data_IF_840503748972
#
_entry.id   IF_840503748972
#
_cell.length_a   1.000
_cell.length_b   1.000
_cell.length_c   1.000
_cell.angle_alpha   90.00
_cell.angle_beta   90.00
_cell.angle_gamma   90.00
#
_symmetry.space_group_name_H-M   'P 1'
#
loop_
_entity.id
_entity.type
_entity.pdbx_description
1 polymer ?
#
# COMPACT_ATOMS: atom_id res chain seq x y z
N UNK A 1 0.52 -50.60 24.68
CA UNK A 1 1.31 -49.67 24.27
C UNK A 1 1.47 -48.91 22.70
N UNK A 2 1.17 -50.10 21.57
CA UNK A 2 0.84 -49.99 19.75
C UNK A 2 0.00 -48.79 19.75
N UNK A 3 -1.44 -48.37 20.25
CA UNK A 3 -2.25 -47.40 20.31
C UNK A 3 -1.67 -46.32 20.61
N UNK A 4 -1.25 -46.36 21.64
CA UNK A 4 -0.44 -45.41 22.60
C UNK A 4 0.50 -44.38 21.72
N UNK A 5 1.76 -44.92 20.71
CA UNK A 5 2.62 -44.79 20.16
C UNK A 5 1.79 -44.05 18.70
N UNK A 6 0.65 -44.81 18.35
CA UNK A 6 -0.29 -43.95 17.31
C UNK A 6 -0.91 -42.50 17.72
N UNK A 7 -1.40 -42.63 18.93
CA UNK A 7 -2.09 -41.66 19.21
C UNK A 7 -1.12 -40.68 19.49
N UNK A 8 -0.05 -40.44 19.84
CA UNK A 8 1.00 -39.56 20.47
C UNK A 8 1.61 -39.02 18.15
N UNK A 9 1.95 -39.70 17.78
CA UNK A 9 2.40 -39.35 16.25
C UNK A 9 0.70 -38.65 16.00
N UNK A 10 -0.60 -38.86 15.92
CA UNK A 10 -1.13 -38.20 15.41
C UNK A 10 -1.69 -37.28 15.91
N UNK A 11 -1.27 -36.80 17.29
CA UNK A 11 -1.12 -35.66 17.84
C UNK A 11 -0.36 -34.96 17.31
N UNK A 12 0.99 -35.38 17.08
CA UNK A 12 1.85 -34.11 16.12
C UNK A 12 1.62 -34.01 15.07
N UNK A 13 1.39 -34.80 14.58
CA UNK A 13 0.80 -34.71 12.92
C UNK A 13 -0.37 -33.49 13.11
N UNK A 14 -1.31 -33.42 14.11
CA UNK A 14 -2.14 -31.86 14.37
C UNK A 14 -1.45 -30.75 14.30
N UNK A 15 -0.45 -30.93 15.35
CA UNK A 15 0.28 -29.48 15.70
C UNK A 15 0.72 -29.28 14.23
N UNK A 16 1.47 -29.65 13.50
CA UNK A 16 1.93 -28.82 12.27
C UNK A 16 0.64 -28.65 11.10
N UNK A 17 -0.07 -28.86 11.16
CA UNK A 17 -1.37 -28.33 10.65
C UNK A 17 -2.64 -27.16 10.76
N UNK A 18 -1.85 -26.72 12.27
CA UNK A 18 -1.94 -25.00 12.59
C UNK A 18 -0.84 -24.07 11.83
N UNK A 19 -1.06 -24.64 10.71
CA UNK A 19 0.03 -23.54 10.03
C UNK A 19 -0.96 -22.42 9.69
N UNK A 20 -0.35 -21.28 10.25
CA UNK A 20 -1.10 -19.72 10.36
C UNK A 20 -1.32 -19.68 8.69
N UNK A 21 -2.79 -19.89 8.52
CA UNK A 21 -2.96 -18.94 7.23
C UNK A 21 -2.97 -17.69 7.53
N UNK A 22 -1.35 -17.14 7.08
CA UNK A 22 -1.11 -15.50 7.20
C UNK A 22 -2.27 -14.95 6.26
N UNK A 23 -3.29 -14.56 6.83
CA UNK A 23 -4.36 -13.01 6.52
C UNK A 23 -3.17 -12.33 5.85
N UNK A 24 -2.78 -12.02 5.14
CA UNK A 24 -1.99 -10.84 4.38
C UNK A 24 -2.89 -9.93 4.70
N UNK A 25 -2.46 -8.95 5.26
CA UNK A 25 -3.33 -7.51 4.83
C UNK A 25 -3.57 -7.27 3.35
N UNK A 26 -4.82 -7.31 3.30
CA UNK A 26 -4.88 -6.99 1.46
C UNK A 26 -4.90 -5.27 0.90
N UNK A 27 -4.68 -4.76 0.04
CA UNK A 27 -4.39 -3.71 -0.40
C UNK A 27 -6.38 -2.93 -0.51
N UNK A 28 -7.01 -2.90 0.28
CA UNK A 28 -8.68 -3.17 0.66
C UNK A 28 -8.84 -1.59 0.43
N UNK A 29 -8.30 -0.49 0.61
CA UNK A 29 -8.66 1.15 0.71
C UNK A 29 -7.07 1.81 0.40
N UNK A 30 -7.21 2.98 -0.11
CA UNK A 30 -6.48 3.76 -0.61
C UNK A 30 -5.30 4.23 0.42
N UNK A 31 -5.81 4.09 2.13
CA UNK A 31 -4.72 4.37 2.88
C UNK A 31 -4.25 3.33 3.05
N UNK A 32 -4.26 2.06 3.03
CA UNK A 32 -4.37 0.34 3.36
C UNK A 32 -3.37 0.45 1.98
N UNK A 33 -3.47 0.56 1.03
CA UNK A 33 -1.95 0.45 -0.22
C UNK A 33 -0.74 1.31 0.44
N UNK A 34 -1.08 2.60 0.26
CA UNK A 34 -0.01 3.64 0.78
C UNK A 34 0.61 2.92 2.38
N UNK A 35 0.17 2.27 3.29
CA UNK A 35 0.78 2.12 4.37
C UNK A 35 1.04 0.91 4.24
N UNK A 36 1.16 -0.39 3.27
CA UNK A 36 1.79 -1.36 2.73
C UNK A 36 2.84 -1.27 1.52
N UNK A 37 2.40 -0.16 1.01
CA UNK A 37 4.13 0.31 1.10
C UNK A 37 5.06 0.62 1.19
N UNK A 38 4.82 1.44 1.91
CA UNK A 38 5.92 1.63 3.52
C UNK A 38 6.19 1.35 3.73
N UNK A 39 5.54 -0.15 4.68
CA UNK A 39 5.91 -1.33 5.39
C UNK A 39 7.05 -2.17 4.71
N UNK A 40 6.47 -2.28 3.24
CA UNK A 40 7.58 -2.36 2.19
C UNK A 40 8.81 -2.38 1.66
N UNK A 41 8.86 -0.74 1.92
CA UNK A 41 9.95 -0.16 1.82
C UNK A 41 10.59 -0.14 3.18
N UNK A 42 10.10 -0.43 4.38
CA UNK A 42 11.00 -0.28 5.56
C UNK A 42 11.04 -1.78 5.84
N UNK A 43 10.60 -2.62 5.08
CA UNK A 43 11.40 -3.56 4.88
C UNK A 43 12.59 -4.47 4.27
N UNK A 44 12.61 -3.38 3.10
CA UNK A 44 13.38 -3.57 2.09
C UNK A 44 12.96 -4.78 0.78
N UNK A 45 11.72 -4.87 0.83
CA UNK A 45 10.73 -5.89 0.19
C UNK A 45 10.59 -5.13 -1.25
N UNK A 46 11.52 -5.57 -2.08
CA UNK A 46 10.78 -4.94 -3.33
C UNK A 46 9.85 -5.37 -3.99
N UNK A 47 9.66 -6.87 -3.85
CA UNK A 47 8.81 -8.08 -4.42
C UNK A 47 7.54 -7.95 -3.91
N UNK A 48 7.00 -7.35 -2.62
CA UNK A 48 6.13 -6.82 -1.78
C UNK A 48 5.49 -5.37 -2.37
N UNK A 49 6.46 -4.86 -2.54
CA UNK A 49 6.48 -3.40 -3.18
C UNK A 49 5.47 -3.33 -4.62
N UNK A 50 6.52 -3.93 -5.38
CA UNK A 50 6.11 -4.01 -6.67
C UNK A 50 4.94 -4.70 -7.08
N UNK A 51 4.58 -5.56 -6.34
CA UNK A 51 3.10 -5.97 -6.27
C UNK A 51 1.80 -5.43 -5.77
N UNK A 52 1.84 -4.24 -5.43
CA UNK A 52 1.18 -2.74 -4.84
C UNK A 52 0.88 -2.62 -6.56
N UNK A 53 1.66 -2.68 -7.22
CA UNK A 53 1.52 -1.55 -8.92
C UNK A 53 0.27 -2.66 -9.39
N UNK A 54 -0.44 -1.65 -10.57
CA UNK A 54 -1.34 -2.29 -11.33
C UNK A 54 -0.60 -3.24 -12.12
N UNK A 55 -1.35 -4.84 -12.50
CA UNK A 55 0.23 -5.40 -13.66
C UNK A 55 0.36 -4.72 -14.70
N UNK A 56 0.03 -3.48 -15.90
CA UNK A 56 0.44 -3.01 -16.49
C UNK A 56 1.58 -2.33 -16.40
N UNK A 57 1.98 -1.77 -14.99
CA UNK A 57 2.64 -0.54 -14.21
C UNK A 57 4.00 -1.72 -13.30
N UNK A 58 3.79 -2.83 -13.15
CA UNK A 58 4.88 -3.65 -12.41
C UNK A 58 6.46 -3.28 -13.14
N UNK A 59 7.54 -3.17 -12.50
CA UNK A 59 8.85 -2.85 -12.66
C UNK A 59 8.59 -1.29 -13.10
N UNK A 60 7.74 -0.75 -12.79
CA UNK A 60 7.74 1.08 -13.26
C UNK A 60 8.89 1.52 -12.41
N UNK A 61 9.25 0.65 -11.15
CA UNK A 61 10.52 1.72 -10.51
C UNK A 61 11.07 0.78 -10.36
N UNK A 62 12.56 1.00 -10.58
CA UNK A 62 13.53 -0.26 -10.65
C UNK A 62 14.27 -0.21 -9.05
N UNK A 63 14.72 -1.33 -9.16
CA UNK A 63 15.30 -2.28 -7.53
C UNK A 63 16.32 -0.94 -6.66
N UNK A 64 17.15 -0.38 -7.84
CA UNK A 64 17.72 0.89 -7.81
C UNK A 64 17.12 1.72 -6.95
N UNK A 65 15.92 2.41 -7.72
CA UNK A 65 15.26 3.70 -7.43
C UNK A 65 14.65 2.82 -5.79
N UNK A 66 13.95 1.98 -5.90
CA UNK A 66 13.60 1.46 -4.70
C UNK A 66 14.22 1.78 -3.28
N UNK A 67 15.82 1.18 -3.61
CA UNK A 67 16.76 1.49 -2.50
C UNK A 67 16.95 2.84 -2.25
N UNK A 68 16.40 3.77 -2.87
CA UNK A 68 16.86 4.83 -2.23
C UNK A 68 15.33 5.45 -1.20
N UNK A 69 14.27 5.03 -1.75
CA UNK A 69 13.48 4.97 -0.71
C UNK A 69 13.58 4.80 0.92
N UNK A 70 14.34 3.62 0.76
CA UNK A 70 14.71 3.02 2.42
C UNK A 70 15.26 3.61 3.36
N UNK A 71 16.50 4.70 2.58
CA UNK A 71 16.94 5.87 3.06
C UNK A 71 16.09 7.32 3.84
N UNK A 72 14.35 7.10 2.74
CA UNK A 72 13.59 7.99 3.33
C UNK A 72 13.06 7.92 4.68
N UNK A 73 13.13 6.67 4.76
CA UNK A 73 12.22 5.89 5.82
C UNK A 73 12.66 6.46 7.44
N UNK A 74 11.40 6.79 8.24
CA UNK A 74 12.03 7.37 9.39
C UNK A 74 10.40 6.64 10.36
N UNK A 75 10.44 6.61 11.48
CA UNK A 75 9.25 6.08 12.35
C UNK A 75 7.73 6.24 12.55
N UNK A 76 8.16 7.75 11.56
CA UNK A 76 6.60 8.00 11.61
C UNK A 76 5.79 8.43 10.03
N UNK A 77 4.67 8.73 9.64
CA UNK A 77 4.40 9.04 8.11
C UNK A 77 2.95 9.68 8.38
N UNK A 78 2.66 10.12 7.66
CA UNK A 78 1.67 11.19 7.42
C UNK A 78 1.04 11.01 6.49
N UNK A 79 -0.57 10.41 6.09
CA UNK A 79 -1.19 9.71 4.88
C UNK A 79 -2.02 11.06 4.73
N UNK A 80 -2.31 11.57 3.24
CA UNK A 80 -3.34 12.61 2.86
C UNK A 80 -3.72 11.92 1.56
N UNK A 81 -5.12 12.41 1.48
CA UNK A 81 -5.44 11.84 0.15
C UNK A 81 -5.56 13.18 -0.35
N UNK A 82 -5.22 12.79 -1.77
CA UNK A 82 -5.40 14.04 -2.88
C UNK A 82 -5.87 13.40 -4.04
N UNK A 83 -7.06 13.89 -4.83
CA UNK A 83 -7.75 13.90 -6.32
C UNK A 83 -7.23 14.88 -6.65
N UNK A 84 -6.95 14.92 -7.96
CA UNK A 84 -6.36 15.54 -9.42
C UNK A 84 -7.71 15.62 -10.33
N UNK A 85 -8.03 17.00 -10.33
CA UNK A 85 -9.25 17.48 -11.24
C UNK A 85 -8.16 17.94 -12.48
N UNK A 86 -8.50 17.62 -13.82
CA UNK A 86 -8.52 18.28 -14.43
C UNK A 86 -9.65 18.24 -15.61
N UNK A 87 -9.97 19.57 -15.93
CA UNK A 87 -10.65 20.56 -16.66
C UNK A 87 -10.43 20.19 -18.09
N UNK A 88 -10.76 20.23 -19.31
CA UNK A 88 -11.03 20.41 -20.81
C UNK A 88 -10.14 21.29 -21.04
N UNK A 89 -10.29 22.38 -20.76
CA UNK A 89 -8.99 23.48 -20.61
C UNK A 89 -7.66 23.47 -20.75
N UNK A 90 -7.05 22.44 -19.58
CA UNK A 90 -6.08 22.45 -19.38
C UNK A 90 -5.81 22.34 -17.96
N UNK A 91 -6.84 23.22 -17.40
CA UNK A 91 -6.92 23.48 -15.95
C UNK A 91 -6.89 22.47 -15.15
N UNK A 92 -5.99 22.71 -13.91
CA UNK A 92 -6.12 21.72 -12.71
C UNK A 92 -6.03 22.13 -11.40
N UNK A 93 -6.85 20.72 -10.94
CA UNK A 93 -6.86 21.60 -9.30
C UNK A 93 -6.38 20.32 -8.39
N UNK A 94 -5.64 20.41 -7.33
CA UNK A 94 -5.40 19.24 -6.49
C UNK A 94 -6.55 19.53 -5.63
N UNK A 95 -7.43 18.84 -5.16
CA UNK A 95 -8.17 18.22 -4.12
C UNK A 95 -7.32 18.06 -2.65
N UNK A 96 -7.49 18.27 -1.65
CA UNK A 96 -7.28 17.51 -0.46
C UNK A 96 -8.23 17.28 0.25
N UNK A 97 -8.53 15.61 0.24
CA UNK A 97 -9.91 15.00 0.97
C UNK A 97 -9.59 14.65 2.44
N UNK A 98 -10.43 14.69 3.49
CA UNK A 98 -10.48 13.83 4.54
C UNK A 98 -10.28 12.73 4.48
N UNK A 99 -9.96 12.12 5.60
CA UNK A 99 -9.20 11.01 5.67
C UNK A 99 -10.94 9.74 5.77
N UNK A 100 -10.87 8.64 5.60
CA UNK A 100 -12.32 7.98 5.44
C UNK A 100 -12.63 8.11 6.76
N UNK A 101 -14.54 8.43 6.76
CA UNK A 101 -14.77 8.09 8.15
C UNK A 101 -15.38 7.11 8.44
N UNK A 102 -16.33 7.01 9.93
CA UNK A 102 -16.92 6.05 9.96
C UNK A 102 -18.29 5.60 8.90
N UNK A 103 -18.46 7.12 8.12
CA UNK A 103 -19.74 7.37 7.36
C UNK A 103 -19.48 6.98 6.04
N UNK A 104 -18.39 6.49 5.59
CA UNK A 104 -17.67 6.43 4.03
C UNK A 104 -18.05 7.78 3.69
N UNK A 105 -17.63 8.50 4.07
CA UNK A 105 -17.82 10.74 3.22
C UNK A 105 -16.50 10.96 3.43
N UNK A 106 -16.72 11.30 2.02
CA UNK A 106 -14.72 12.34 1.99
C UNK A 106 -15.46 13.58 1.62
N UNK A 107 -15.00 14.43 2.61
CA UNK A 107 -15.17 16.09 2.84
C UNK A 107 -14.22 16.54 2.05
N UNK A 108 -14.12 17.98 1.65
CA UNK A 108 -12.80 18.82 1.25
C UNK A 108 -12.69 19.61 2.04
N UNK A 109 -11.21 19.34 2.46
CA UNK A 109 -10.13 19.94 3.16
C UNK A 109 -9.61 21.50 2.59
N UNK A 110 -9.28 20.90 1.23
CA UNK A 110 -8.43 22.25 0.65
C UNK A 110 -8.56 21.96 -0.77
N UNK A 111 -8.27 23.02 -1.67
CA UNK A 111 -7.97 23.16 -2.99
C UNK A 111 -7.00 23.95 -3.55
N UNK A 112 -6.21 23.39 -3.98
CA UNK A 112 -5.16 24.13 -5.16
C UNK A 112 -4.78 23.84 -6.62
N UNK A 113 -4.78 25.44 -7.05
CA UNK A 113 -4.27 25.47 -8.31
C UNK A 113 -2.73 25.02 -8.76
N UNK A 114 -3.18 23.86 -9.98
CA UNK A 114 -1.73 23.55 -10.01
C UNK A 114 -0.93 24.80 -10.85
N UNK A 115 -0.07 25.04 -10.57
CA UNK A 115 0.54 25.71 -11.67
C UNK A 115 1.25 25.79 -12.80
N UNK A 116 1.18 26.65 -13.64
CA UNK A 116 1.01 26.22 -15.19
C UNK A 116 2.89 25.17 -15.14
N UNK A 117 3.64 25.60 -14.16
CA UNK A 117 5.00 25.10 -14.04
C UNK A 117 5.16 23.65 -13.52
N UNK A 118 4.07 23.64 -12.88
CA UNK A 118 4.23 21.59 -12.21
C UNK A 118 2.96 21.17 -12.76
N UNK A 119 2.29 21.52 -13.70
CA UNK A 119 1.29 20.64 -14.57
C UNK A 119 1.87 19.47 -15.29
N UNK A 120 3.15 19.81 -15.59
CA UNK A 120 4.44 18.66 -16.24
C UNK A 120 4.16 17.32 -15.36
N UNK A 121 4.12 17.21 -14.34
CA UNK A 121 3.91 16.30 -13.38
C UNK A 121 3.09 15.54 -13.38
N UNK A 122 1.64 15.86 -14.23
CA UNK A 122 0.88 15.04 -14.30
C UNK A 122 0.25 14.53 -15.50
N UNK A 123 1.57 14.80 -16.48
CA UNK A 123 1.42 14.22 -17.97
C UNK A 123 1.68 12.43 -18.07
N UNK A 124 0.76 11.99 -18.61
CA UNK A 124 0.61 10.51 -18.99
C UNK A 124 1.95 10.00 -20.33
#
# INVERSE_FOLDING_TARGET
MKYIKLLVLICVFFVVMVGCSSNKVQPDSTENVAWLMKLAIENDDYEAFDSLFSEGRKGSVSRTDFSEFTNLTTAGANYKKYELVTFENGEMLLVRLTPENEDNKYEIEDVIVVPEEMKVLFKD
#
